data_IF_899297918124
#
_entry.id   IF_899297918124
#
_cell.length_a   1.000
_cell.length_b   1.000
_cell.length_c   1.000
_cell.angle_alpha   90.00
_cell.angle_beta   90.00
_cell.angle_gamma   90.00
#
_symmetry.space_group_name_H-M   'P 1'
#
loop_
_entity.id
_entity.type
_entity.pdbx_description
1 polymer ?
#
# COMPACT_ATOMS: atom_id res chain seq x y z
N UNK A 1 -2.80 -44.43 22.95
CA UNK A 1 -4.10 -44.36 22.89
C UNK A 1 -4.18 -42.80 22.72
N UNK A 2 -5.26 -42.81 21.38
CA UNK A 2 -5.15 -41.94 20.55
C UNK A 2 -6.75 -40.68 21.06
N UNK A 3 -6.93 -39.59 21.34
CA UNK A 3 -8.36 -39.02 21.42
C UNK A 3 -8.31 -38.33 20.39
N UNK A 4 -9.48 -38.69 19.85
CA UNK A 4 -10.03 -38.01 18.41
C UNK A 4 -11.20 -36.73 19.14
N UNK A 5 -10.59 -35.76 18.65
CA UNK A 5 -11.49 -34.98 19.35
C UNK A 5 -12.53 -34.03 17.85
N UNK A 6 -13.67 -33.85 18.35
CA UNK A 6 -14.86 -33.08 17.52
C UNK A 6 -14.43 -31.37 17.58
N UNK A 7 -14.47 -31.16 15.69
CA UNK A 7 -14.94 -29.91 15.97
C UNK A 7 -16.29 -29.08 16.36
N UNK A 8 -16.15 -28.29 17.43
CA UNK A 8 -17.70 -27.74 17.10
C UNK A 8 -18.26 -26.74 16.32
N UNK A 9 -19.10 -27.18 15.76
CA UNK A 9 -20.18 -26.05 14.76
C UNK A 9 -20.90 -25.05 15.15
N UNK A 10 -20.09 -24.17 15.09
CA UNK A 10 -20.48 -22.85 15.33
C UNK A 10 -21.81 -22.12 14.33
N UNK A 11 -22.84 -21.99 14.72
CA UNK A 11 -23.93 -21.63 14.30
C UNK A 11 -24.22 -19.97 13.64
N UNK A 12 -24.43 -19.42 12.22
CA UNK A 12 -24.74 -18.05 12.12
C UNK A 12 -25.63 -17.71 12.86
N UNK A 13 -25.46 -16.39 13.89
CA UNK A 13 -26.91 -15.37 13.94
C UNK A 13 -27.04 -14.51 13.40
N UNK A 14 -28.40 -15.18 12.60
CA UNK A 14 -29.28 -13.99 12.06
C UNK A 14 -29.57 -13.23 12.44
N UNK A 15 -28.75 -11.40 12.27
CA UNK A 15 -29.65 -9.99 12.30
C UNK A 15 -30.91 -10.05 11.93
N UNK A 16 -32.02 -10.05 12.81
CA UNK A 16 -33.01 -9.23 12.36
C UNK A 16 -33.08 -8.05 12.24
N UNK A 17 -33.22 -7.24 11.18
CA UNK A 17 -33.21 -5.71 11.75
C UNK A 17 -34.68 -5.59 11.59
N UNK A 18 -34.95 -5.32 12.82
CA UNK A 18 -36.12 -4.45 13.59
C UNK A 18 -36.59 -3.08 12.35
N UNK A 19 -37.04 -2.38 11.34
CA UNK A 19 -37.78 -1.85 10.96
C UNK A 19 -39.05 -1.29 12.40
N UNK A 20 -38.46 0.02 13.07
CA UNK A 20 -39.57 0.20 14.29
C UNK A 20 -40.38 1.23 13.28
N UNK A 21 -41.78 1.24 13.15
CA UNK A 21 -42.63 2.29 13.03
C UNK A 21 -42.53 3.39 13.56
N UNK A 22 -42.41 4.38 12.71
CA UNK A 22 -42.67 5.73 13.21
C UNK A 22 -44.01 6.14 13.73
N UNK A 23 -44.62 6.51 14.13
CA UNK A 23 -46.30 6.51 14.86
C UNK A 23 -46.46 7.91 14.29
N UNK A 24 -47.45 7.93 13.61
CA UNK A 24 -48.08 9.26 12.87
C UNK A 24 -48.83 10.23 14.06
N UNK A 25 -48.65 11.76 13.95
CA UNK A 25 -49.00 12.69 14.20
C UNK A 25 -48.85 13.75 13.67
N UNK A 26 -49.39 14.50 12.66
CA UNK A 26 -49.52 15.31 12.28
C UNK A 26 -48.45 16.93 11.59
N UNK A 27 -48.31 16.57 10.23
CA UNK A 27 -48.51 17.65 9.80
C UNK A 27 -47.55 18.31 8.37
N UNK A 28 -47.98 17.61 7.01
CA UNK A 28 -47.80 18.21 5.76
C UNK A 28 -46.48 19.38 5.56
N UNK A 29 -45.66 18.27 5.10
CA UNK A 29 -44.95 18.92 3.41
C UNK A 29 -44.87 17.40 2.85
N UNK A 30 -45.53 17.21 2.21
CA UNK A 30 -44.95 16.37 0.95
C UNK A 30 -44.17 16.74 0.08
N UNK A 31 -42.85 15.37 0.73
CA UNK A 31 -41.75 14.85 -0.59
C UNK A 31 -41.61 13.55 -0.42
N UNK A 32 -42.35 12.98 -1.60
CA UNK A 32 -42.38 11.67 -2.07
C UNK A 32 -40.88 10.65 -1.42
N UNK A 33 -41.40 10.40 0.03
CA UNK A 33 -40.12 9.45 0.51
C UNK A 33 -40.49 7.93 -0.69
N UNK A 34 -39.80 8.04 -1.76
CA UNK A 34 -39.60 6.52 -2.44
C UNK A 34 -38.75 5.94 -1.72
N UNK A 35 -38.70 4.95 -1.02
CA UNK A 35 -38.50 3.85 -0.59
C UNK A 35 -37.99 3.53 -2.46
N UNK A 36 -37.04 3.41 -2.49
CA UNK A 36 -35.90 2.94 -3.61
C UNK A 36 -35.45 1.49 -3.01
N UNK A 37 -36.09 0.53 -3.99
CA UNK A 37 -35.77 -0.88 -3.43
C UNK A 37 -34.19 -1.27 -4.19
N UNK A 38 -33.78 -0.90 -3.50
CA UNK A 38 -32.26 -1.17 -3.78
C UNK A 38 -31.96 -2.86 -3.75
N UNK A 39 -32.21 -4.17 -4.57
CA UNK A 39 -31.79 -4.68 -4.76
C UNK A 39 -30.55 -5.06 -4.68
N UNK A 40 -29.93 -5.70 -3.28
CA UNK A 40 -28.89 -5.88 -3.25
C UNK A 40 -28.45 -7.29 -3.48
N UNK A 41 -29.01 -8.24 -4.56
CA UNK A 41 -28.73 -9.23 -5.12
C UNK A 41 -28.95 -9.52 -6.42
N UNK A 42 -28.00 -7.98 -7.17
CA UNK A 42 -27.92 -8.12 -8.79
C UNK A 42 -26.55 -8.80 -8.22
N UNK A 43 -26.03 -9.33 -9.27
CA UNK A 43 -24.40 -9.92 -8.99
C UNK A 43 -23.72 -8.72 -10.10
N UNK A 44 -23.42 -7.65 -9.64
CA UNK A 44 -22.50 -7.17 -9.86
C UNK A 44 -20.88 -7.11 -11.13
N UNK A 45 -21.77 -7.67 -12.01
CA UNK A 45 -20.37 -7.83 -13.07
C UNK A 45 -19.94 -6.58 -13.07
N UNK A 46 -19.10 -6.13 -11.71
CA UNK A 46 -18.04 -5.05 -11.02
C UNK A 46 -16.76 -5.09 -12.08
N UNK A 47 -17.02 -4.75 -13.64
CA UNK A 47 -16.02 -4.09 -14.37
C UNK A 47 -16.00 -2.75 -13.98
N UNK A 48 -15.05 -2.65 -13.14
CA UNK A 48 -15.13 -0.78 -13.18
C UNK A 48 -14.93 -0.57 -14.53
N UNK A 49 -15.48 0.50 -15.28
CA UNK A 49 -15.51 0.96 -16.72
C UNK A 49 -13.74 1.00 -16.79
N UNK A 50 -13.54 0.62 -18.00
CA UNK A 50 -11.97 1.30 -18.67
C UNK A 50 -11.29 2.39 -18.48
N UNK A 51 -10.42 2.30 -17.43
CA UNK A 51 -9.84 3.30 -17.42
C UNK A 51 -9.31 3.79 -18.71
N UNK A 52 -9.81 5.34 -19.46
CA UNK A 52 -9.13 5.71 -20.27
C UNK A 52 -8.81 7.22 -20.04
N UNK A 53 -7.27 7.28 -20.23
CA UNK A 53 -6.46 8.40 -20.15
C UNK A 53 -5.64 8.50 -19.41
N UNK A 54 -5.12 9.26 -19.21
CA UNK A 54 -3.66 9.42 -18.07
C UNK A 54 -3.74 9.02 -16.83
N UNK A 55 -3.12 8.01 -16.34
CA UNK A 55 -3.08 7.56 -14.66
C UNK A 55 -2.95 8.62 -13.89
N UNK A 56 -3.63 8.60 -12.77
CA UNK A 56 -3.57 10.02 -11.99
C UNK A 56 -3.90 8.97 -10.51
N UNK A 57 -2.97 9.56 -9.37
CA UNK A 57 -3.15 8.93 -8.19
C UNK A 57 -4.51 8.58 -7.57
N UNK A 58 -5.57 9.48 -7.63
CA UNK A 58 -6.63 8.93 -7.51
C UNK A 58 -7.21 7.55 -7.90
N UNK A 59 -7.41 7.73 -8.98
CA UNK A 59 -7.56 6.19 -9.98
C UNK A 59 -6.87 4.98 -9.41
N UNK A 60 -5.48 5.04 -9.40
CA UNK A 60 -4.49 4.57 -8.71
C UNK A 60 -5.35 3.79 -7.19
N UNK A 61 -5.20 4.66 -6.42
CA UNK A 61 -5.45 4.65 -4.96
C UNK A 61 -7.28 4.21 -4.80
N UNK A 62 -7.98 4.65 -5.43
CA UNK A 62 -9.31 3.76 -6.13
C UNK A 62 -9.39 2.57 -5.96
N UNK A 63 -8.37 1.97 -6.71
CA UNK A 63 -8.20 0.51 -7.23
C UNK A 63 -7.22 -0.37 -6.10
N UNK A 64 -6.23 0.65 -5.85
CA UNK A 64 -5.28 -0.52 -4.86
C UNK A 64 -5.77 -1.03 -3.14
N UNK A 65 -6.76 0.20 -3.04
CA UNK A 65 -7.83 0.28 -1.52
C UNK A 65 -8.35 -0.55 -1.54
N UNK A 66 -8.96 -0.92 -2.44
CA UNK A 66 -10.18 -1.62 -3.21
C UNK A 66 -10.14 -3.07 -3.31
N UNK A 67 -10.87 -4.05 -3.71
CA UNK A 67 -10.94 -5.05 -3.30
C UNK A 67 -9.54 -5.88 -3.79
N UNK A 68 -8.94 -5.21 -5.31
CA UNK A 68 -7.95 -6.05 -5.62
C UNK A 68 -6.99 -6.47 -4.86
N UNK A 69 -6.76 -5.58 -3.52
CA UNK A 69 -5.54 -5.76 -3.39
C UNK A 69 -6.02 -6.11 -1.37
N UNK A 70 -7.27 -6.23 -1.22
CA UNK A 70 -7.74 -6.09 0.01
C UNK A 70 -7.14 -7.36 1.37
N UNK A 71 -6.30 -8.38 0.51
CA UNK A 71 -5.57 -9.45 1.39
C UNK A 71 -4.46 -9.47 1.83
N UNK A 72 -4.00 -8.32 1.01
CA UNK A 72 -2.30 -7.68 0.83
C UNK A 72 -2.53 -6.38 0.62
N UNK A 73 -3.22 -5.36 1.89
CA UNK A 73 -3.64 -4.24 1.82
C UNK A 73 -1.63 -3.16 1.63
N UNK A 74 -2.16 -2.67 0.75
CA UNK A 74 -0.65 -1.81 0.36
C UNK A 74 -0.30 -0.83 1.41
N UNK A 75 -1.53 0.13 1.44
CA UNK A 75 -1.84 0.94 2.46
C UNK A 75 -3.30 1.20 3.26
N UNK A 76 -3.18 1.78 3.96
CA UNK A 76 -4.16 1.64 5.17
C UNK A 76 -5.24 2.40 4.62
N UNK A 77 -5.88 3.52 4.26
CA UNK A 77 -6.61 4.01 3.33
C UNK A 77 -6.08 4.50 2.07
N UNK A 78 -7.41 5.04 1.80
CA UNK A 78 -7.39 6.20 0.67
C UNK A 78 -6.12 7.32 0.37
N UNK A 79 -6.81 7.95 1.66
CA UNK A 79 -6.04 9.10 2.06
C UNK A 79 -4.97 9.19 2.22
N UNK A 80 -4.23 8.20 2.89
CA UNK A 80 -2.71 7.75 3.19
C UNK A 80 -1.97 7.55 1.64
N UNK A 81 -3.02 6.45 0.91
CA UNK A 81 -2.31 6.57 -0.82
C UNK A 81 -2.42 7.56 -1.49
N UNK A 82 -2.97 8.27 -1.67
CA UNK A 82 -3.56 9.98 -2.39
C UNK A 82 -2.13 10.59 -1.56
N UNK A 83 -1.59 10.69 -0.49
CA UNK A 83 -0.86 11.65 -0.24
C UNK A 83 0.45 11.12 -0.74
N UNK A 84 0.83 9.72 -0.47
CA UNK A 84 1.79 8.79 -0.56
C UNK A 84 2.08 9.13 -2.44
N UNK A 85 1.54 8.91 -2.95
CA UNK A 85 1.47 9.00 -4.38
C UNK A 85 1.87 10.47 -4.90
N UNK A 86 0.87 11.21 -4.48
CA UNK A 86 1.62 13.09 -4.79
C UNK A 86 2.35 13.52 -4.00
N UNK A 87 2.79 13.37 -2.95
CA UNK A 87 3.74 14.34 -1.90
C UNK A 87 5.10 13.61 -1.88
N UNK A 88 4.69 12.15 -1.49
CA UNK A 88 6.13 11.55 -0.88
C UNK A 88 6.28 10.67 -2.01
N UNK A 89 6.05 10.07 -3.04
CA UNK A 89 6.84 9.36 -3.92
C UNK A 89 6.47 10.51 -5.11
N UNK A 90 5.62 11.10 -5.41
CA UNK A 90 5.65 12.28 -6.68
C UNK A 90 5.84 11.25 -7.67
N UNK A 91 5.21 9.98 -8.26
CA UNK A 91 5.37 9.13 -9.34
C UNK A 91 4.57 9.82 -10.53
N UNK A 92 5.57 9.73 -11.42
CA UNK A 92 4.88 10.37 -13.06
C UNK A 92 4.10 9.35 -13.16
N UNK A 93 3.05 9.93 -13.88
CA UNK A 93 2.01 9.01 -14.41
C UNK A 93 1.97 7.41 -15.28
N UNK A 94 2.99 8.15 -16.20
CA UNK A 94 2.99 7.03 -17.04
C UNK A 94 2.28 6.78 -18.05
N UNK A 95 2.10 5.00 -18.53
CA UNK A 95 1.00 4.94 -18.78
C UNK A 95 0.57 3.35 -18.65
N UNK A 96 -1.11 2.89 -19.09
CA UNK A 96 -1.43 1.99 -18.59
C UNK A 96 -1.05 0.57 -18.95
N UNK A 97 -0.32 0.47 -19.89
CA UNK A 97 0.28 -0.74 -20.76
C UNK A 97 1.71 -0.83 -20.48
N UNK A 98 2.35 0.33 -19.52
CA UNK A 98 3.79 0.37 -19.38
C UNK A 98 3.66 -0.68 -18.05
N UNK A 99 4.65 -2.23 -18.37
CA UNK A 99 4.67 -3.37 -17.61
C UNK A 99 6.12 -2.59 -16.57
N UNK A 100 6.47 -2.01 -16.82
CA UNK A 100 7.55 -1.82 -16.31
C UNK A 100 8.17 0.08 -15.52
N UNK A 101 8.67 0.10 -14.57
CA UNK A 101 9.29 1.84 -14.22
C UNK A 101 8.71 2.33 -13.03
N UNK A 102 8.99 3.29 -12.74
CA UNK A 102 8.20 4.20 -11.39
C UNK A 102 7.28 4.77 -11.55
N UNK A 103 5.72 4.40 -12.45
CA UNK A 103 4.87 5.11 -12.46
C UNK A 103 4.11 4.42 -11.91
N UNK A 104 2.57 5.42 -11.65
CA UNK A 104 1.30 5.17 -11.51
C UNK A 104 0.96 4.04 -13.12
N UNK A 105 0.91 4.53 -13.81
CA UNK A 105 0.39 3.75 -15.16
C UNK A 105 0.96 1.96 -14.88
N UNK A 106 2.44 1.67 -14.36
CA UNK A 106 2.91 0.71 -14.22
C UNK A 106 1.91 -0.41 -13.19
N UNK A 107 1.85 0.65 -12.11
CA UNK A 107 1.16 -0.03 -10.52
C UNK A 107 -0.20 -0.45 -10.82
N UNK A 108 -1.16 0.25 -11.51
CA UNK A 108 -2.18 0.24 -12.31
C UNK A 108 -2.42 -0.91 -12.85
N UNK A 109 -1.01 -1.65 -13.66
CA UNK A 109 -1.17 -2.37 -14.49
C UNK A 109 -0.95 -4.07 -13.64
N UNK A 110 -0.17 -3.33 -12.54
CA UNK A 110 0.03 -4.49 -11.69
C UNK A 110 -1.72 -5.25 -11.11
N UNK A 111 -2.48 -4.12 -10.51
CA UNK A 111 -3.27 -4.37 -10.10
C UNK A 111 -4.17 -5.21 -11.05
N UNK A 112 -4.48 -4.82 -12.78
CA UNK A 112 -5.36 -5.29 -12.87
C UNK A 112 -4.89 -6.99 -12.97
N UNK A 113 -3.52 -7.15 -13.46
CA UNK A 113 -2.90 -8.56 -13.15
C UNK A 113 -3.01 -9.23 -11.52
N UNK A 114 -3.10 -8.44 -10.58
CA UNK A 114 -3.96 -9.26 -9.68
C UNK A 114 -5.29 -9.36 -9.40
N UNK A 115 -6.32 -8.83 -10.16
CA UNK A 115 -7.60 -9.01 -10.46
C UNK A 115 -7.75 -10.33 -11.29
N UNK A 116 -6.59 -10.88 -12.55
CA UNK A 116 -7.01 -11.59 -13.13
C UNK A 116 -6.06 -12.64 -13.28
N UNK A 117 -5.64 -12.99 -12.42
CA UNK A 117 -4.39 -13.84 -11.81
C UNK A 117 -4.93 -14.06 -10.39
N UNK A 118 -5.98 -14.33 -9.63
CA UNK A 118 -6.40 -14.35 -8.30
C UNK A 118 -5.33 -15.57 -7.78
N UNK A 119 -4.72 -15.90 -8.44
CA UNK A 119 -3.51 -17.45 -7.84
C UNK A 119 -2.31 -16.70 -7.29
N UNK A 120 -2.26 -15.42 -8.03
CA UNK A 120 -0.72 -14.54 -7.97
C UNK A 120 -1.21 -13.64 -7.40
N UNK A 121 -2.19 -12.94 -6.81
CA UNK A 121 -2.96 -11.50 -6.59
C UNK A 121 -1.85 -10.69 -5.01
N UNK A 122 -1.04 -11.37 -4.40
CA UNK A 122 0.05 -10.68 -3.51
C UNK A 122 0.79 -10.78 -4.49
N UNK A 123 1.18 -11.04 -5.52
CA UNK A 123 2.75 -10.93 -5.84
C UNK A 123 2.39 -9.48 -6.43
N UNK A 124 1.05 -9.54 -7.15
CA UNK A 124 1.05 -8.28 -8.35
C UNK A 124 0.54 -7.35 -7.33
N UNK A 125 -0.25 -7.52 -6.14
CA UNK A 125 -0.30 -6.42 -4.85
C UNK A 125 1.03 -5.89 -4.28
N UNK A 126 1.98 -6.32 -4.52
CA UNK A 126 3.41 -5.95 -3.72
C UNK A 126 4.12 -5.17 -4.75
N UNK A 127 3.86 -5.53 -6.38
CA UNK A 127 4.82 -4.68 -7.48
C UNK A 127 3.25 -3.65 -7.62
N UNK A 128 2.03 -3.17 -7.36
CA UNK A 128 1.04 -2.03 -7.26
C UNK A 128 1.55 -1.35 -6.05
N UNK A 129 1.98 -1.99 -4.66
CA UNK A 129 2.74 -1.08 -3.94
C UNK A 129 3.87 -0.54 -3.54
N UNK A 130 3.90 0.99 -2.75
CA UNK A 130 5.09 1.93 -2.82
C UNK A 130 6.20 0.97 -3.16
N UNK A 131 6.78 -0.11 -3.00
CA UNK A 131 8.04 -0.35 -3.37
C UNK A 131 8.33 -0.74 -4.89
N UNK A 132 7.00 -1.10 -5.31
CA UNK A 132 7.43 -1.22 -6.88
C UNK A 132 7.32 -3.05 -6.89
N UNK A 133 7.61 -3.69 -5.49
CA UNK A 133 7.90 -5.51 -6.16
C UNK A 133 8.84 -5.39 -6.96
N UNK A 134 10.22 -4.32 -7.32
CA UNK A 134 11.26 -4.46 -8.10
C UNK A 134 10.73 -4.62 -9.72
N UNK A 135 9.37 -4.18 -9.68
CA UNK A 135 9.03 -4.35 -11.10
C UNK A 135 8.81 -2.75 -11.58
N UNK A 136 7.88 -2.23 -10.66
CA UNK A 136 7.20 -0.81 -11.03
C UNK A 136 8.10 -0.12 -10.70
N UNK A 137 9.41 -0.17 -11.20
CA UNK A 137 10.70 0.62 -10.60
C UNK A 137 11.67 -0.41 -10.16
N UNK A 138 12.82 -0.34 -10.23
CA UNK A 138 14.29 -0.69 -9.44
C UNK A 138 13.89 -0.88 -8.06
N UNK A 139 14.22 -1.53 -6.91
CA UNK A 139 14.26 -1.07 -5.27
C UNK A 139 15.64 -0.49 -5.25
N UNK A 140 16.70 0.11 -6.12
CA UNK A 140 17.63 1.03 -5.91
C UNK A 140 16.62 2.37 -6.70
N UNK A 141 16.08 2.43 -7.84
CA UNK A 141 15.34 3.75 -7.98
C UNK A 141 13.99 4.18 -7.36
N UNK A 142 13.42 2.90 -6.57
CA UNK A 142 12.56 3.42 -5.33
C UNK A 142 13.12 4.12 -4.08
N UNK A 143 14.28 3.76 -3.69
CA UNK A 143 14.82 3.70 -2.69
C UNK A 143 15.63 4.95 -2.77
N UNK A 144 16.14 5.18 -4.23
CA UNK A 144 17.12 6.24 -4.38
C UNK A 144 15.81 8.13 -4.68
N UNK A 145 14.77 7.43 -5.08
CA UNK A 145 13.77 9.07 -5.14
C UNK A 145 13.23 8.82 -3.94
N UNK A 146 12.55 8.49 -3.04
CA UNK A 146 12.36 8.35 -1.87
C UNK A 146 13.53 9.44 -0.82
N UNK A 147 14.48 9.12 -1.09
CA UNK A 147 15.75 9.25 -0.63
C UNK A 147 16.21 10.45 -0.62
N UNK A 148 16.01 10.80 -1.80
CA UNK A 148 16.17 12.58 -2.28
C UNK A 148 14.94 13.35 -1.70
N UNK A 149 13.55 12.68 -2.29
CA UNK A 149 12.43 13.44 -1.76
C UNK A 149 12.06 13.70 -0.39
N UNK A 150 12.44 12.70 0.49
CA UNK A 150 12.35 12.80 1.99
C UNK A 150 12.55 13.44 2.34
N UNK A 151 14.28 13.56 2.26
CA UNK A 151 15.20 13.49 3.09
C UNK A 151 16.54 14.42 2.59
N UNK A 152 16.16 14.69 1.55
CA UNK A 152 17.52 16.04 0.76
C UNK A 152 17.65 17.25 2.16
N UNK A 153 16.76 17.65 2.78
CA UNK A 153 17.18 18.12 4.37
C UNK A 153 17.84 17.98 4.95
N UNK A 154 17.91 16.61 5.51
CA UNK A 154 18.35 15.99 6.77
C UNK A 154 20.02 15.60 6.73
N UNK A 155 20.49 16.61 7.35
CA UNK A 155 22.20 16.59 7.31
C UNK A 155 22.85 14.92 7.52
N UNK A 156 23.81 14.62 6.66
CA UNK A 156 23.92 12.91 6.52
C UNK A 156 23.32 11.99 6.13
N UNK A 157 21.93 12.45 5.84
CA UNK A 157 21.16 11.50 5.05
C UNK A 157 20.93 11.29 3.78
N UNK A 158 21.08 12.32 3.11
CA UNK A 158 20.84 12.59 1.39
C UNK A 158 22.14 11.94 1.39
N UNK A 159 22.26 10.85 -0.15
CA UNK A 159 23.73 10.91 -1.03
C UNK A 159 23.07 11.37 -2.13
N UNK A 160 24.05 11.81 -2.99
CA UNK A 160 23.99 12.32 -4.70
C UNK A 160 23.70 11.37 -5.04
N UNK A 161 22.76 11.46 -6.40
CA UNK A 161 22.37 10.10 -7.13
C UNK A 161 23.18 8.90 -7.23
N UNK A 162 24.48 9.60 -7.83
CA UNK A 162 25.76 8.30 -8.15
C UNK A 162 25.91 7.59 -7.05
N UNK A 163 25.98 8.52 -5.76
CA UNK A 163 26.22 7.88 -5.05
C UNK A 163 25.02 7.19 -4.09
N UNK A 164 23.73 7.64 -4.09
CA UNK A 164 23.02 6.81 -3.73
C UNK A 164 22.55 4.85 -4.11
N UNK A 165 22.83 5.44 -5.72
CA UNK A 165 22.74 4.23 -6.99
C UNK A 165 23.97 3.28 -6.29
N UNK A 166 24.96 3.56 -6.05
CA UNK A 166 26.16 2.60 -5.85
C UNK A 166 26.07 2.06 -3.81
N UNK A 167 25.44 3.02 -3.34
CA UNK A 167 24.66 2.60 -2.11
C UNK A 167 23.97 1.21 -2.04
N UNK A 168 22.77 1.30 -3.02
CA UNK A 168 22.27 0.45 -3.09
C UNK A 168 22.26 -0.54 -3.73
N UNK A 169 23.07 -0.77 -3.93
CA UNK A 169 23.49 -1.86 -5.26
C UNK A 169 24.66 -2.95 -4.00
N UNK A 170 24.63 -2.12 -2.95
CA UNK A 170 25.18 -3.08 -2.01
C UNK A 170 24.12 -3.63 -0.63
N UNK A 171 23.05 -3.14 -0.66
CA UNK A 171 21.99 -3.59 0.11
C UNK A 171 21.84 -5.15 -0.16
N UNK A 172 21.18 -5.72 0.85
CA UNK A 172 20.34 -6.84 0.95
C UNK A 172 19.26 -6.59 -0.54
N UNK A 173 18.74 -7.17 -0.76
CA UNK A 173 17.65 -7.41 -1.26
C UNK A 173 16.50 -8.97 -0.97
N UNK A 174 16.79 -9.26 -0.26
CA UNK A 174 16.25 -10.80 0.44
C UNK A 174 15.16 -10.69 1.13
N UNK A 175 14.50 -9.52 1.85
CA UNK A 175 13.77 -8.32 2.20
C UNK A 175 12.38 -8.96 1.94
N UNK A 176 11.20 -8.57 2.64
CA UNK A 176 10.04 -8.41 2.22
C UNK A 176 9.10 -6.92 2.09
N UNK A 177 8.80 -7.04 1.45
CA UNK A 177 7.70 -5.54 1.29
C UNK A 177 7.59 -4.90 2.80
N UNK A 178 7.65 -4.12 2.94
CA UNK A 178 7.34 -3.78 4.90
C UNK A 178 8.29 -4.10 5.50
N UNK A 179 9.36 -4.80 5.31
CA UNK A 179 9.75 -5.35 6.52
C UNK A 179 10.25 -4.13 7.44
N UNK A 180 10.56 -3.78 8.78
CA UNK A 180 10.47 -2.32 9.16
C UNK A 180 11.99 -2.88 10.08
N UNK A 181 13.09 -3.69 10.17
CA UNK A 181 13.87 -4.13 10.42
C UNK A 181 15.04 -4.88 9.28
N UNK A 182 16.28 -4.93 9.75
CA UNK A 182 17.03 -5.80 9.06
C UNK A 182 18.10 -5.22 7.79
N UNK A 183 18.89 -5.11 7.44
CA UNK A 183 19.90 -4.64 6.40
C UNK A 183 19.67 -5.21 5.13
N UNK A 184 18.44 -4.71 4.59
CA UNK A 184 17.39 -4.40 3.50
C UNK A 184 17.31 -3.28 2.77
N UNK A 185 17.48 -3.32 1.04
CA UNK A 185 16.95 -2.27 0.18
C UNK A 185 14.84 -1.99 1.11
N UNK A 186 14.59 -3.23 1.37
CA UNK A 186 12.87 -2.74 1.44
C UNK A 186 12.63 -2.59 2.80
N UNK A 187 13.91 -2.75 3.84
CA UNK A 187 13.63 -2.16 5.70
C UNK A 187 14.03 -0.12 5.06
N UNK A 188 14.92 -0.07 4.21
CA UNK A 188 15.12 1.43 4.02
C UNK A 188 14.17 2.44 3.37
N UNK A 189 13.58 1.48 2.07
CA UNK A 189 12.43 1.83 1.54
C UNK A 189 11.44 1.96 2.88
N UNK A 190 10.78 1.30 3.94
CA UNK A 190 9.71 1.54 4.85
C UNK A 190 10.26 2.66 5.32
N UNK A 191 11.81 3.08 6.01
CA UNK A 191 11.37 3.65 6.75
C UNK A 191 11.79 5.64 6.43
N UNK A 192 12.07 5.51 4.84
CA UNK A 192 12.05 6.35 4.19
C UNK A 192 10.95 6.96 3.90
N UNK A 193 10.05 6.12 3.35
CA UNK A 193 8.20 6.70 3.26
C UNK A 193 7.65 7.10 4.82
N UNK A 194 7.91 6.64 5.86
CA UNK A 194 7.44 7.32 7.11
C UNK A 194 7.99 8.49 7.21
N UNK A 195 9.59 8.95 6.60
CA UNK A 195 9.55 10.13 6.55
C UNK A 195 9.02 11.40 5.69
N UNK A 196 8.40 10.81 4.98
CA UNK A 196 7.28 11.27 4.51
C UNK A 196 6.01 11.91 5.08
N UNK A 197 5.23 10.57 5.34
CA UNK A 197 3.91 10.10 5.67
C UNK A 197 3.41 10.56 6.66
N UNK A 198 4.12 11.18 7.60
CA UNK A 198 3.50 11.66 8.46
C UNK A 198 3.28 13.20 9.08
N UNK A 199 1.82 13.58 9.17
CA UNK A 199 0.93 14.71 9.39
C UNK A 199 1.44 14.74 10.76
N UNK A 200 2.32 15.25 11.52
CA UNK A 200 2.45 15.73 12.94
C UNK A 200 3.83 16.02 13.60
N UNK A 201 3.93 17.51 14.19
CA UNK A 201 4.79 17.96 15.42
C UNK A 201 5.70 17.47 15.48
N UNK A 202 6.66 17.34 15.04
CA UNK A 202 7.87 16.66 14.78
C UNK A 202 8.75 16.91 13.80
N UNK A 203 9.71 17.19 13.06
CA UNK A 203 10.63 16.60 11.91
C UNK A 203 11.06 15.38 11.49
N UNK A 204 9.75 14.51 11.20
CA UNK A 204 9.12 13.00 10.58
C UNK A 204 10.33 12.66 9.95
N UNK A 205 11.12 13.57 9.18
CA UNK A 205 12.40 13.35 8.30
C UNK A 205 13.44 13.04 8.62
N UNK A 206 13.43 14.13 10.00
CA UNK A 206 14.79 13.83 11.49
C UNK A 206 14.57 12.61 11.91
N UNK A 207 13.19 11.93 12.13
CA UNK A 207 13.21 10.80 13.01
C UNK A 207 13.79 9.60 12.20
N UNK A 208 13.40 9.24 11.02
CA UNK A 208 13.02 8.45 10.00
C UNK A 208 13.86 8.35 8.93
N UNK A 209 14.48 9.41 8.31
CA UNK A 209 15.77 9.42 7.30
C UNK A 209 17.00 8.70 7.66
N UNK A 210 17.11 8.83 9.52
CA UNK A 210 18.64 8.17 9.80
C UNK A 210 18.24 6.60 9.99
N UNK A 211 17.24 5.77 9.96
CA UNK A 211 17.05 4.71 9.90
C UNK A 211 17.34 4.13 8.11
N UNK A 212 16.45 4.90 7.76
CA UNK A 212 16.67 4.83 5.89
C UNK A 212 18.17 5.13 4.98
N UNK A 213 19.27 5.99 5.35
CA UNK A 213 20.18 6.19 4.55
C UNK A 213 21.50 4.94 4.90
N UNK A 214 22.08 5.01 3.43
CA UNK A 214 23.01 3.88 3.75
C UNK A 214 24.04 3.61 4.29
N UNK A 215 24.07 4.73 5.87
CA UNK A 215 25.04 3.64 7.01
C UNK A 215 23.45 3.84 8.12
N UNK A 216 22.82 3.16 8.43
CA UNK A 216 21.81 3.63 9.18
C UNK A 216 22.05 3.62 10.75
N UNK A 217 21.44 4.50 11.43
CA UNK A 217 21.90 4.81 12.64
C UNK A 217 21.02 3.16 13.64
N UNK A 218 19.84 2.53 13.15
CA UNK A 218 19.25 1.61 13.90
C UNK A 218 17.95 1.40 12.58
N UNK A 219 17.54 0.00 13.19
CA UNK A 219 16.63 -0.90 12.22
C UNK A 219 17.14 -1.34 11.37
N UNK A 220 17.35 -1.03 10.29
CA UNK A 220 17.71 -1.57 8.86
C UNK A 220 19.41 -1.67 8.90
N UNK A 221 20.06 -2.56 10.64
CA UNK A 221 21.50 -3.06 10.53
C UNK A 221 21.64 -4.44 9.82
N UNK A 222 22.50 -4.84 9.74
CA UNK A 222 22.45 -6.46 9.93
C UNK A 222 21.79 -6.49 11.06
N UNK A 223 20.95 -7.59 11.25
CA UNK A 223 20.96 -8.65 13.10
C UNK A 223 22.12 -8.84 13.28
N UNK A 224 23.01 -8.41 14.45
CA UNK A 224 23.94 -9.28 15.01
C UNK A 224 24.05 -10.58 14.76
N UNK A 225 24.70 -11.48 14.52
CA UNK A 225 24.28 -12.90 14.20
C UNK A 225 23.63 -13.48 15.11
N UNK A 226 22.29 -13.78 15.43
CA UNK A 226 21.81 -14.62 16.82
C UNK A 226 22.56 -15.36 16.89
N UNK A 227 23.44 -16.17 18.09
CA UNK A 227 24.60 -16.88 18.24
C UNK A 227 23.80 -18.06 18.57
N UNK A 228 23.70 -18.73 17.07
CA UNK A 228 22.57 -20.07 16.82
C UNK A 228 23.62 -20.59 15.69
N UNK A 229 25.38 -20.58 15.85
CA UNK A 229 25.95 -21.62 15.29
C UNK A 229 25.97 -22.54 16.17
N UNK A 230 25.52 -23.98 15.97
CA UNK A 230 25.61 -25.04 16.82
C UNK A 230 24.18 -25.96 17.01
#
# INVERSE_FOLDING_TARGET
MSRIHRPTQIRPLRRLVSCTAVPAALAWLLMASACVDTDLDAPRTSQAPPVTGVPTCSDYCLLVTGEACSDTPQYTNFDVCERTCEQFAGWEAGSFDQGRGNTIGCRMNSIDLAVTNPSESALYCDQAGLTGGNVCGSWCDVYCELMERNCANVPNSYLPPGECSSACAGFRTDGTPGDQRGDSVQCRIYHLTLAGNLAGSAPQDQLHCPHGRAVPNAFCVDDEPDGHDH
#
